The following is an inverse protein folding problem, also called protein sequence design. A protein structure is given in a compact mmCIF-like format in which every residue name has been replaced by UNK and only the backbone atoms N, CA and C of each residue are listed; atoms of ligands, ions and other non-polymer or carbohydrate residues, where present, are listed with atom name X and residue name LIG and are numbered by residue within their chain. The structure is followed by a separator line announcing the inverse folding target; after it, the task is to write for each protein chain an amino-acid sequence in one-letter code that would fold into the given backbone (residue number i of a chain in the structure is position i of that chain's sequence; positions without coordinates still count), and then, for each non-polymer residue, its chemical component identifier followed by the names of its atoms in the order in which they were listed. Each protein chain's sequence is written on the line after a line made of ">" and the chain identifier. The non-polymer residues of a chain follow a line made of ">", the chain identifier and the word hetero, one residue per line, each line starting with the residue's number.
data_IF_526380443991
#
_entry.id   IF_526380443991
#
_cell.length_a   1.000
_cell.length_b   1.000
_cell.length_c   1.000
_cell.angle_alpha   90.00
_cell.angle_beta   90.00
_cell.angle_gamma   90.00
#
_symmetry.space_group_name_H-M   'P 1'
#
loop_
_entity.id
_entity.type
_entity.pdbx_description
1 polymer ?
#
# COMPACT_ATOMS: atom_id res chain seq x y z
N UNK A 1 -2.85 24.82 36.72
CA UNK A 1 -1.48 24.83 36.72
C UNK A 1 -1.13 23.03 36.52
N UNK A 2 -0.93 22.78 35.21
CA UNK A 2 -0.44 21.75 35.31
C UNK A 2 0.51 20.90 34.45
N UNK A 3 1.59 21.07 35.21
CA UNK A 3 2.68 20.26 34.82
C UNK A 3 2.60 19.06 34.23
N UNK A 4 2.95 19.12 32.45
CA UNK A 4 2.50 18.02 31.59
C UNK A 4 3.99 17.90 30.83
N UNK A 5 5.01 17.32 31.17
CA UNK A 5 5.82 16.53 30.04
C UNK A 5 6.61 17.24 28.96
N UNK A 6 7.44 18.23 29.07
CA UNK A 6 8.50 18.52 28.01
C UNK A 6 9.15 17.58 27.40
N UNK A 7 8.43 16.60 26.86
CA UNK A 7 9.31 15.42 26.13
C UNK A 7 9.45 16.05 25.24
N UNK A 8 11.44 16.28 24.88
CA UNK A 8 12.24 17.17 23.90
C UNK A 8 12.00 15.79 22.57
N UNK A 9 11.29 16.64 21.26
CA UNK A 9 11.71 16.04 20.21
C UNK A 9 12.70 16.74 19.81
N UNK A 10 13.61 15.84 19.60
CA UNK A 10 15.04 16.06 18.96
C UNK A 10 15.20 15.64 17.75
N UNK A 11 13.73 16.55 16.87
CA UNK A 11 13.95 15.90 15.73
C UNK A 11 15.53 16.30 14.52
N UNK A 12 16.01 15.76 14.01
CA UNK A 12 16.86 14.90 12.79
C UNK A 12 17.35 16.81 12.36
N UNK A 13 17.80 17.15 13.01
CA UNK A 13 18.92 18.36 12.17
C UNK A 13 20.19 17.21 11.70
N UNK A 14 20.04 16.39 10.77
CA UNK A 14 20.95 15.56 10.06
C UNK A 14 21.02 16.86 9.17
N UNK A 15 21.19 18.00 9.20
CA UNK A 15 22.26 19.13 8.46
C UNK A 15 23.66 18.23 7.96
N UNK A 16 23.18 17.80 6.41
CA UNK A 16 23.99 17.02 5.87
C UNK A 16 25.50 17.90 6.33
N UNK A 17 26.08 18.25 6.99
CA UNK A 17 28.01 17.92 6.77
C UNK A 17 28.09 17.03 5.74
N UNK A 18 28.05 17.25 4.37
CA UNK A 18 28.55 16.53 3.15
C UNK A 18 30.44 17.05 3.58
N UNK A 19 30.78 16.10 4.50
CA UNK A 19 32.46 15.74 4.31
C UNK A 19 31.70 15.63 3.00
N UNK A 20 32.81 16.59 2.34
CA UNK A 20 33.77 16.20 0.87
C UNK A 20 35.05 15.43 0.81
N UNK A 21 34.24 14.02 1.21
CA UNK A 21 35.43 13.26 1.04
C UNK A 21 35.25 12.83 -0.16
N UNK A 22 36.21 13.52 -1.21
CA UNK A 22 36.32 13.78 -3.01
C UNK A 22 36.32 12.21 -2.85
N UNK A 23 35.21 11.29 -3.07
CA UNK A 23 35.09 10.03 -3.90
C UNK A 23 35.74 9.76 -5.25
N UNK A 24 37.04 9.11 -4.93
CA UNK A 24 37.32 8.52 -6.24
C UNK A 24 36.18 7.91 -7.36
N UNK A 25 36.08 8.85 -8.48
CA UNK A 25 35.36 8.70 -9.31
C UNK A 25 36.11 7.53 -10.51
N UNK A 26 35.75 6.06 -10.32
CA UNK A 26 36.20 4.99 -11.12
C UNK A 26 35.02 4.90 -12.11
N UNK A 27 35.31 5.53 -13.39
CA UNK A 27 34.22 5.09 -14.69
C UNK A 27 34.18 3.80 -14.69
N UNK A 28 33.22 2.89 -13.91
CA UNK A 28 33.59 1.60 -13.92
C UNK A 28 32.67 0.55 -15.18
N UNK A 29 32.50 0.52 -16.26
CA UNK A 29 32.24 -0.32 -17.35
C UNK A 29 31.10 -1.19 -16.89
N UNK A 30 31.64 -2.05 -16.04
CA UNK A 30 31.38 -3.39 -15.28
C UNK A 30 30.62 -3.40 -14.77
N UNK A 31 30.18 -1.44 -13.75
CA UNK A 31 29.16 -1.21 -13.21
C UNK A 31 27.84 -0.89 -14.01
N UNK A 32 27.79 -0.51 -15.45
CA UNK A 32 26.55 -0.37 -16.19
C UNK A 32 26.26 -1.65 -16.70
N UNK A 33 27.19 -2.66 -17.51
CA UNK A 33 27.02 -4.15 -17.75
C UNK A 33 26.20 -4.50 -16.47
N UNK A 34 26.77 -4.57 -15.64
CA UNK A 34 25.54 -5.46 -14.56
C UNK A 34 24.46 -4.69 -14.33
N UNK A 35 24.40 -3.44 -14.09
CA UNK A 35 23.12 -2.65 -13.87
C UNK A 35 21.78 -3.45 -15.24
N UNK A 36 22.65 -3.35 -16.63
CA UNK A 36 21.85 -3.81 -17.61
C UNK A 36 21.09 -4.99 -17.56
N UNK A 37 21.91 -6.18 -17.13
CA UNK A 37 22.06 -7.74 -17.33
C UNK A 37 21.42 -8.39 -16.25
N UNK A 38 21.67 -7.45 -15.19
CA UNK A 38 21.54 -7.98 -12.97
C UNK A 38 19.94 -7.66 -12.83
N UNK A 39 19.78 -6.46 -13.24
CA UNK A 39 18.81 -5.96 -12.62
C UNK A 39 17.37 -5.98 -12.95
N UNK A 40 17.12 -6.38 -14.17
CA UNK A 40 16.04 -6.30 -15.25
C UNK A 40 15.31 -8.03 -14.10
N UNK A 41 16.54 -8.92 -14.04
CA UNK A 41 16.17 -10.56 -13.66
C UNK A 41 16.09 -10.54 -11.92
N UNK A 42 16.98 -9.46 -11.36
CA UNK A 42 16.34 -9.60 -9.87
C UNK A 42 14.81 -8.99 -10.07
N UNK A 43 14.66 -7.64 -10.43
CA UNK A 43 13.15 -7.24 -10.39
C UNK A 43 12.01 -8.01 -10.48
N UNK A 44 12.35 -9.02 -11.92
CA UNK A 44 10.94 -9.97 -12.05
C UNK A 44 11.85 -11.31 -10.69
N UNK A 45 12.55 -11.43 -10.21
CA UNK A 45 12.75 -12.49 -8.94
C UNK A 45 11.75 -11.43 -7.87
N UNK A 46 11.83 -10.59 -7.89
CA UNK A 46 11.44 -9.76 -6.43
C UNK A 46 9.37 -9.99 -7.03
N UNK A 47 9.78 -9.46 -8.00
CA UNK A 47 8.12 -9.41 -8.13
C UNK A 47 7.49 -10.80 -8.23
N UNK A 48 7.89 -12.29 -8.35
CA UNK A 48 7.58 -12.96 -8.17
C UNK A 48 7.45 -13.42 -6.67
N UNK A 49 8.27 -13.73 -5.57
CA UNK A 49 8.64 -13.38 -4.74
C UNK A 49 7.55 -12.48 -3.74
N UNK A 50 7.24 -11.36 -3.98
CA UNK A 50 6.23 -10.65 -3.59
C UNK A 50 4.84 -10.44 -3.80
N UNK A 51 4.38 -11.89 -4.55
CA UNK A 51 3.04 -12.08 -4.82
C UNK A 51 2.04 -12.11 -3.75
N UNK A 52 2.58 -12.68 -2.97
CA UNK A 52 2.01 -12.69 -1.26
C UNK A 52 2.29 -11.51 -0.50
N UNK A 53 2.69 -10.42 -0.65
CA UNK A 53 2.32 -8.93 0.09
C UNK A 53 1.07 -8.18 -0.56
N UNK A 54 0.66 -8.14 0.60
CA UNK A 54 -0.61 -7.48 0.56
C UNK A 54 -0.10 -5.70 1.20
N UNK A 55 -0.55 -4.94 0.48
CA UNK A 55 -0.05 -3.48 0.47
C UNK A 55 -0.38 -2.53 0.49
N UNK A 56 -0.54 -1.68 2.07
CA UNK A 56 -0.96 -0.43 1.91
C UNK A 56 -0.18 0.58 1.65
N UNK A 57 -0.41 1.89 1.08
CA UNK A 57 0.82 3.01 1.04
C UNK A 57 -0.48 4.38 1.77
N UNK A 58 0.13 4.68 2.71
CA UNK A 58 -0.50 5.84 2.90
C UNK A 58 0.47 6.94 2.56
N UNK A 59 -0.13 8.29 1.71
CA UNK A 59 0.50 9.58 1.03
C UNK A 59 0.17 10.44 1.61
N UNK A 60 1.75 11.15 1.84
CA UNK A 60 0.72 12.80 2.41
C UNK A 60 1.29 13.72 1.37
N UNK A 61 0.58 14.72 1.30
CA UNK A 61 1.47 16.03 -0.26
C UNK A 61 1.24 16.77 0.59
N UNK A 62 2.35 17.87 0.49
CA UNK A 62 1.93 19.34 0.97
C UNK A 62 3.13 20.46 0.26
N UNK A 63 3.14 21.41 0.70
CA UNK A 63 3.58 22.54 -0.10
C UNK A 63 5.48 21.61 0.54
N UNK A 64 5.75 22.21 -0.31
CA UNK A 64 7.41 22.25 -0.02
C UNK A 64 8.09 22.75 1.49
N UNK A 65 8.18 21.98 2.29
CA UNK A 65 8.79 22.67 3.72
C UNK A 65 8.08 22.66 5.14
N UNK A 66 6.53 22.31 4.65
CA UNK A 66 5.80 22.66 5.52
C UNK A 66 5.29 21.20 6.21
N UNK A 67 6.08 20.29 6.24
CA UNK A 67 6.14 18.86 7.14
C UNK A 67 4.91 18.21 6.74
N UNK A 68 4.61 17.55 7.46
CA UNK A 68 3.52 16.29 6.67
C UNK A 68 2.43 16.14 8.53
N UNK A 69 1.70 17.13 8.90
CA UNK A 69 0.89 17.09 9.88
C UNK A 69 -0.45 16.41 9.42
N UNK A 70 -1.24 16.14 10.30
CA UNK A 70 -2.73 15.14 10.01
C UNK A 70 -3.05 13.63 9.60
N UNK A 71 -4.02 13.40 8.58
CA UNK A 71 -4.70 11.93 8.51
C UNK A 71 -3.91 12.43 6.68
N UNK A 72 -3.54 11.21 6.51
CA UNK A 72 -2.96 10.96 5.28
C UNK A 72 -4.14 11.53 3.78
N UNK A 73 -3.78 12.22 2.70
CA UNK A 73 -4.36 12.55 1.60
C UNK A 73 -5.09 11.18 0.59
N UNK A 74 -4.20 10.55 0.60
CA UNK A 74 -4.42 9.07 0.45
C UNK A 74 -4.26 7.91 0.69
N UNK A 75 -5.03 6.88 0.95
CA UNK A 75 -4.92 6.06 0.91
C UNK A 75 -5.12 4.49 -0.26
N UNK A 76 -3.83 4.43 -0.48
CA UNK A 76 -3.93 3.32 -1.41
C UNK A 76 -3.98 1.50 -0.69
N UNK A 77 -4.71 0.59 -1.32
CA UNK A 77 -4.70 -0.93 -0.29
C UNK A 77 -4.96 -1.57 -1.42
N UNK A 78 -4.22 -2.87 -1.44
CA UNK A 78 -3.66 -3.97 -2.71
C UNK A 78 -3.82 -5.00 -2.27
N UNK A 79 -4.84 -5.93 -2.53
CA UNK A 79 -4.27 -6.94 -1.91
C UNK A 79 -4.72 -8.22 -2.94
N UNK A 80 -3.95 -9.23 -3.02
CA UNK A 80 -3.88 -9.99 -3.87
C UNK A 80 -3.36 -11.84 -3.66
N UNK A 81 -3.75 -12.81 -4.19
CA UNK A 81 -3.71 -14.02 -4.64
C UNK A 81 -2.62 -14.74 -4.88
N UNK A 82 -1.96 -15.27 -4.37
CA UNK A 82 -0.65 -15.97 -5.50
C UNK A 82 -0.66 -16.41 -7.29
N UNK A 83 -2.28 -16.59 -7.42
CA UNK A 83 -2.75 -17.07 -8.66
C UNK A 83 -2.93 -15.69 -9.78
N UNK A 84 -3.13 -14.55 -8.73
CA UNK A 84 -3.47 -13.34 -9.19
C UNK A 84 -4.78 -12.98 -9.70
N UNK A 85 -5.82 -14.58 -9.17
CA UNK A 85 -7.13 -14.50 -9.43
C UNK A 85 -8.08 -13.67 -9.04
N UNK A 86 -7.40 -13.27 -7.51
CA UNK A 86 -8.49 -12.44 -6.76
C UNK A 86 -7.22 -10.98 -6.48
N UNK A 87 -7.75 -9.90 -6.64
CA UNK A 87 -7.28 -8.73 -6.68
C UNK A 87 -8.46 -7.81 -6.02
N UNK A 88 -7.62 -7.24 -5.41
CA UNK A 88 -8.63 -6.09 -4.93
C UNK A 88 -7.45 -4.44 -4.67
N UNK A 89 -8.44 -3.66 -5.30
CA UNK A 89 -7.70 -1.90 -4.93
C UNK A 89 -8.56 -1.10 -5.21
N UNK A 90 -7.93 -0.25 -3.70
CA UNK A 90 -8.81 1.03 -3.70
C UNK A 90 -7.87 2.14 -3.32
N UNK A 91 -8.46 2.79 -3.36
CA UNK A 91 -7.71 4.35 -3.27
C UNK A 91 -9.37 5.28 -2.72
N UNK A 92 -8.59 5.53 -1.91
CA UNK A 92 -9.17 6.54 -0.55
C UNK A 92 -9.15 8.08 -0.97
N UNK A 93 -9.12 9.06 -1.37
CA UNK A 93 -8.94 10.11 -1.43
C UNK A 93 -10.11 11.22 -1.15
N UNK A 94 -9.19 12.55 -0.87
CA UNK A 94 -10.14 13.45 -0.48
C UNK A 94 -11.11 14.12 -1.88
N UNK A 95 -10.68 13.84 -3.16
CA UNK A 95 -11.29 13.61 -4.61
C UNK A 95 -12.51 12.65 -4.60
N UNK A 96 -12.14 11.30 -3.66
CA UNK A 96 -13.25 10.34 -4.34
C UNK A 96 -12.64 9.34 -3.50
N UNK A 97 -13.34 8.41 -3.20
CA UNK A 97 -12.88 6.95 -2.67
C UNK A 97 -13.34 6.26 -4.29
N UNK A 98 -12.16 4.97 -4.58
CA UNK A 98 -12.62 4.26 -5.37
C UNK A 98 -12.40 2.59 -4.91
N UNK A 99 -12.86 1.84 -5.01
CA UNK A 99 -12.22 0.32 -5.38
C UNK A 99 -12.66 -0.73 -6.49
N UNK A 100 -12.07 -1.42 -6.63
CA UNK A 100 -12.12 -2.40 -7.87
C UNK A 100 -11.60 -3.54 -7.30
N UNK A 101 -12.58 -4.62 -7.29
CA UNK A 101 -12.76 -5.85 -6.73
C UNK A 101 -13.13 -6.74 -8.31
N UNK A 102 -11.86 -7.75 -8.24
CA UNK A 102 -12.09 -8.88 -8.93
C UNK A 102 -11.26 -10.24 -8.51
N UNK A 103 -12.47 -11.48 -8.47
CA UNK A 103 -12.30 -12.56 -7.78
C UNK A 103 -12.70 -13.54 -9.05
N UNK A 104 -12.34 -14.76 -9.10
CA UNK A 104 -13.05 -15.98 -10.20
C UNK A 104 -14.12 -15.83 -11.16
N UNK A 105 -15.05 -15.81 -10.36
CA UNK A 105 -16.63 -15.30 -10.52
C UNK A 105 -16.74 -14.02 -11.38
N UNK A 106 -17.03 -12.98 -10.88
CA UNK A 106 -16.96 -11.56 -10.92
C UNK A 106 -15.93 -10.57 -10.91
N UNK A 107 -16.32 -9.30 -11.16
CA UNK A 107 -15.16 -8.08 -11.07
C UNK A 107 -16.27 -7.15 -10.58
N UNK A 108 -16.21 -6.08 -9.92
CA UNK A 108 -17.15 -4.92 -9.50
C UNK A 108 -16.11 -3.80 -8.94
N UNK A 109 -16.67 -2.38 -9.72
CA UNK A 109 -16.39 -1.02 -9.20
C UNK A 109 -17.57 -0.62 -7.77
N UNK A 110 -16.75 -0.13 -6.88
CA UNK A 110 -17.67 0.40 -5.82
C UNK A 110 -16.89 1.97 -5.55
N UNK A 111 -18.21 3.22 -5.35
CA UNK A 111 -17.70 4.18 -5.30
C UNK A 111 -18.76 4.96 -4.28
N UNK A 112 -17.73 5.93 -3.17
CA UNK A 112 -18.48 6.36 -2.37
C UNK A 112 -19.61 7.71 -2.97
N UNK A 113 -20.46 8.66 -2.60
CA UNK A 113 -21.00 9.71 -2.89
C UNK A 113 -20.34 11.10 -2.98
N UNK A 114 -19.85 11.81 -1.86
CA UNK A 114 -19.34 12.50 -1.53
C UNK A 114 -18.78 12.35 -0.68
N UNK A 115 -19.29 11.74 0.72
CA UNK A 115 -18.70 11.72 1.99
C UNK A 115 -17.85 10.29 2.95
N UNK A 116 -16.72 10.25 3.36
CA UNK A 116 -16.23 9.61 3.74
C UNK A 116 -17.19 8.42 4.33
N UNK A 117 -18.53 8.87 5.20
CA UNK A 117 -19.18 8.41 5.97
C UNK A 117 -20.16 7.83 5.03
N UNK A 118 -20.55 7.92 3.46
CA UNK A 118 -21.76 7.35 2.89
C UNK A 118 -21.40 6.11 2.65
N UNK A 119 -22.34 5.35 2.57
CA UNK A 119 -22.10 3.94 1.98
C UNK A 119 -22.01 4.11 0.65
N UNK A 120 -21.06 2.84 0.32
CA UNK A 120 -20.84 1.96 -0.65
C UNK A 120 -21.64 2.06 -1.76
N UNK A 121 -21.68 2.60 -3.01
CA UNK A 121 -22.35 2.72 -4.28
C UNK A 121 -21.75 1.51 -5.27
N UNK A 122 -22.28 0.54 -5.74
CA UNK A 122 -21.70 -0.12 -6.91
C UNK A 122 -22.01 0.67 -8.55
N UNK A 123 -20.88 0.97 -8.63
CA UNK A 123 -20.70 1.72 -9.60
C UNK A 123 -20.77 0.92 -11.19
N UNK A 124 -20.32 -0.33 -11.25
CA UNK A 124 -20.06 -1.43 -12.29
C UNK A 124 -20.13 -2.98 -11.77
N UNK A 125 -20.55 -4.22 -12.65
CA UNK A 125 -20.45 -4.96 -12.09
C UNK A 125 -20.11 -5.76 -13.35
N UNK A 126 -19.55 -6.58 -13.47
CA UNK A 126 -18.75 -7.69 -14.76
C UNK A 126 -19.15 -8.97 -14.72
N UNK A 127 -19.72 -9.64 -15.05
CA UNK A 127 -19.95 -11.71 -15.01
C UNK A 127 -19.53 -11.88 -16.02
N UNK A 128 -18.70 -13.01 -15.26
CA UNK A 128 -18.54 -14.10 -16.37
C UNK A 128 -17.55 -13.58 -17.20
N UNK A 129 -16.43 -12.41 -16.67
CA UNK A 129 -14.70 -12.23 -17.13
C UNK A 129 -13.89 -13.07 -17.41
N UNK A 130 -13.46 -13.41 -18.54
CA UNK A 130 -12.07 -13.94 -18.64
C UNK A 130 -11.02 -13.19 -18.34
N UNK A 131 -10.06 -13.98 -17.37
CA UNK A 131 -9.45 -13.17 -16.10
C UNK A 131 -8.52 -12.05 -16.71
N UNK A 132 -8.34 -12.03 -18.29
CA UNK A 132 -7.97 -10.93 -18.68
C UNK A 132 -8.80 -9.44 -18.74
N UNK A 133 -9.85 -9.88 -18.39
CA UNK A 133 -11.26 -8.59 -18.58
C UNK A 133 -10.96 -7.92 -17.45
N UNK A 134 -10.62 -8.87 -15.76
CA UNK A 134 -10.54 -8.76 -14.97
C UNK A 134 -9.48 -7.85 -14.38
N UNK A 135 -8.00 -8.16 -15.25
CA UNK A 135 -6.46 -7.11 -15.41
C UNK A 135 -7.22 -6.14 -16.38
N UNK A 136 -7.73 -6.08 -16.94
CA UNK A 136 -7.69 -4.35 -17.86
C UNK A 136 -8.44 -3.59 -17.19
N UNK A 137 -9.32 -3.99 -15.78
CA UNK A 137 -10.60 -3.41 -15.06
C UNK A 137 -9.72 -2.90 -14.26
N UNK A 138 -8.54 -3.91 -13.55
CA UNK A 138 -7.54 -3.36 -12.26
C UNK A 138 -6.34 -2.98 -13.10
N UNK A 139 -6.18 -1.43 -13.75
CA UNK A 139 -5.41 -1.25 -14.66
C UNK A 139 -4.17 -1.96 -14.30
N UNK A 140 -3.06 -2.52 -16.08
CA UNK A 140 -2.08 -3.16 -15.41
C UNK A 140 -0.98 -2.59 -14.50
N UNK A 141 -1.03 -0.99 -15.13
CA UNK A 141 -0.07 0.12 -14.57
C UNK A 141 -0.71 0.04 -12.65
N UNK A 142 -1.33 0.00 -12.62
CA UNK A 142 -1.91 -0.51 -10.86
C UNK A 142 -1.01 -1.50 -10.20
N UNK A 143 -1.24 -2.84 -10.87
CA UNK A 143 -0.91 -4.06 -10.49
C UNK A 143 1.04 -3.76 -10.75
N UNK A 144 1.46 -3.09 -11.43
CA UNK A 144 2.53 -3.20 -11.65
C UNK A 144 3.60 -2.04 -10.59
N UNK A 145 2.45 -1.06 -10.56
CA UNK A 145 3.50 0.26 -9.82
C UNK A 145 3.21 0.11 -8.35
N UNK A 146 2.08 -0.58 -8.10
CA UNK A 146 1.93 -0.50 -6.26
C UNK A 146 2.92 -1.77 -5.80
N UNK A 147 3.37 -2.45 -6.74
CA UNK A 147 4.73 -3.62 -5.95
C UNK A 147 6.03 -2.96 -6.47
N UNK A 148 5.67 -2.40 -7.54
CA UNK A 148 6.89 -1.40 -7.86
C UNK A 148 7.89 -0.22 -6.77
N UNK A 149 7.28 -0.44 -5.83
CA UNK A 149 8.29 0.60 -4.34
C UNK A 149 9.38 0.09 -4.01
N UNK A 150 9.62 -1.12 -4.81
CA UNK A 150 11.75 -1.47 -4.83
C UNK A 150 12.20 -0.42 -5.49
N UNK A 151 11.71 -0.73 -7.30
CA UNK A 151 12.30 -0.11 -7.99
C UNK A 151 11.67 1.11 -8.35
N UNK A 152 10.88 1.91 -7.76
CA UNK A 152 10.14 3.04 -7.74
C UNK A 152 10.58 4.11 -8.04
N UNK A 153 10.65 5.29 -8.74
CA UNK A 153 10.45 6.33 -8.54
C UNK A 153 9.71 7.44 -9.09
N UNK A 154 8.83 7.41 -7.82
CA UNK A 154 8.00 8.25 -7.94
C UNK A 154 6.85 7.99 -8.41
N UNK A 155 6.67 8.55 -10.24
CA UNK A 155 5.55 8.24 -10.79
C UNK A 155 5.93 7.34 -11.98
N UNK A 156 6.94 6.99 -11.96
CA UNK A 156 7.69 5.64 -12.63
C UNK A 156 8.20 4.65 -11.85
N UNK A 157 8.37 3.19 -12.49
CA UNK A 157 9.08 2.10 -12.41
C UNK A 157 10.04 2.13 -13.21
N UNK A 158 11.29 1.70 -12.42
CA UNK A 158 12.55 1.76 -13.80
C UNK A 158 12.78 0.74 -14.71
N UNK A 159 11.58 -0.62 -14.84
CA UNK A 159 11.19 -1.11 -15.66
C UNK A 159 10.56 -0.99 -17.00
N UNK A 160 9.39 0.79 -16.76
CA UNK A 160 9.08 1.20 -17.91
C UNK A 160 9.37 2.00 -18.05
N UNK A 161 10.63 2.65 -17.36
CA UNK A 161 11.77 3.59 -17.86
C UNK A 161 12.42 3.30 -18.66
N UNK A 162 12.78 2.01 -18.57
CA UNK A 162 13.84 1.21 -19.64
C UNK A 162 13.17 0.98 -20.87
N UNK A 163 11.86 1.18 -20.57
CA UNK A 163 11.10 0.76 -22.26
C UNK A 163 10.81 2.36 -22.76
N UNK A 164 11.17 3.18 -22.13
CA UNK A 164 10.90 4.63 -23.04
C UNK A 164 11.75 5.10 -23.84
N UNK A 165 11.21 5.54 -24.99
CA UNK A 165 12.18 5.92 -26.29
C UNK A 165 12.90 6.68 -26.24
N UNK A 166 14.10 5.83 -26.00
CA UNK A 166 15.70 6.44 -26.46
C UNK A 166 16.34 6.38 -25.19
N UNK A 167 15.68 5.80 -24.52
CA UNK A 167 16.20 5.50 -23.12
C UNK A 167 17.63 4.86 -23.16
N UNK A 168 18.87 5.37 -22.29
CA UNK A 168 20.07 5.05 -22.38
C UNK A 168 21.04 5.20 -21.27
N UNK A 169 21.67 4.37 -20.63
CA UNK A 169 22.47 4.62 -19.11
C UNK A 169 23.56 5.77 -19.88
N UNK A 170 23.79 7.02 -19.56
CA UNK A 170 24.94 7.70 -19.47
C UNK A 170 26.00 7.61 -18.80
N UNK A 171 25.90 7.48 -17.39
CA UNK A 171 26.72 6.76 -16.93
C UNK A 171 26.11 6.04 -15.68
N UNK A 172 26.97 4.73 -14.87
CA UNK A 172 27.04 3.88 -14.15
C UNK A 172 28.62 4.24 -13.48
N UNK A 173 28.32 4.08 -12.32
CA UNK A 173 29.73 4.38 -10.69
C UNK A 173 28.97 3.28 -9.82
N UNK A 174 29.92 2.92 -9.17
CA UNK A 174 30.03 2.14 -7.58
C UNK A 174 30.23 3.13 -7.12
N UNK A 175 29.52 2.81 -6.00
CA UNK A 175 29.56 4.54 -4.65
C UNK A 175 29.66 3.24 -3.77
N UNK A 176 30.51 4.06 -2.29
CA UNK A 176 30.29 3.41 -1.12
C UNK A 176 29.60 4.68 -0.14
N UNK A 177 28.27 4.19 0.11
CA UNK A 177 27.33 5.04 1.09
C UNK A 177 27.20 4.30 2.87
N UNK A 178 27.41 4.58 3.94
CA UNK A 178 26.95 4.18 4.99
C UNK A 178 27.75 2.97 5.17
N UNK A 179 28.79 2.23 4.67
CA UNK A 179 29.20 0.85 4.91
C UNK A 179 28.90 -0.11 3.50
N UNK A 180 27.72 0.37 2.76
CA UNK A 180 27.15 -0.34 1.85
C UNK A 180 27.47 0.28 0.06
N UNK A 181 27.91 -0.78 -0.57
CA UNK A 181 27.99 -0.91 -2.29
C UNK A 181 26.91 -0.73 -2.83
N UNK A 182 26.92 0.76 -3.09
CA UNK A 182 25.49 1.06 -4.03
C UNK A 182 26.06 1.48 -5.95
N UNK A 183 24.96 1.22 -6.44
CA UNK A 183 25.33 1.61 -8.17
C UNK A 183 25.06 3.15 -8.19
N UNK A 184 25.13 3.65 -8.71
CA UNK A 184 25.01 5.20 -9.29
C UNK A 184 24.54 5.25 -10.64
N UNK A 185 23.36 5.01 -11.21
CA UNK A 185 23.29 4.86 -13.01
C UNK A 185 22.17 6.37 -13.30
N UNK A 186 23.31 6.80 -13.72
CA UNK A 186 22.69 7.96 -14.47
C UNK A 186 22.10 7.52 -16.03
N UNK A 187 20.52 8.03 -16.29
CA UNK A 187 20.23 8.04 -17.22
C UNK A 187 19.47 8.74 -17.84
N UNK A 188 19.18 8.72 -19.46
CA UNK A 188 18.68 9.70 -20.33
C UNK A 188 17.87 9.09 -21.36
N UNK A 189 16.49 10.36 -21.78
CA UNK A 189 15.67 9.25 -22.66
C UNK A 189 15.18 10.16 -23.45
N UNK A 190 14.93 9.94 -24.63
CA UNK A 190 14.14 10.99 -25.43
C UNK A 190 12.72 11.96 -25.16
N UNK A 191 12.75 13.18 -25.28
CA UNK A 191 11.58 14.08 -24.58
C UNK A 191 10.45 13.36 -26.17
N UNK A 192 9.44 12.34 -25.50
CA UNK A 192 8.19 11.85 -26.04
C UNK A 192 7.30 13.22 -26.80
N UNK A 193 7.00 13.10 -27.72
CA UNK A 193 6.04 14.03 -28.55
C UNK A 193 4.05 13.59 -27.87
N UNK A 194 4.26 12.75 -27.36
CA UNK A 194 2.54 11.82 -26.82
C UNK A 194 2.01 12.79 -25.50
N UNK A 195 1.32 13.44 -25.85
CA UNK A 195 1.51 14.29 -24.90
C UNK A 195 0.20 13.86 -23.53
N UNK A 196 -0.05 12.48 -23.43
CA UNK A 196 -0.38 12.08 -22.38
C UNK A 196 0.12 11.71 -21.17
N UNK A 197 1.03 10.42 -21.58
CA UNK A 197 1.54 9.44 -20.46
C UNK A 197 3.12 10.56 -19.94
N UNK A 198 2.79 10.96 -18.77
CA UNK A 198 4.63 11.31 -17.93
C UNK A 198 5.49 10.72 -18.36
N UNK A 199 6.88 11.07 -18.62
CA UNK A 199 8.12 10.43 -19.20
C UNK A 199 8.86 11.11 -17.86
N UNK A 200 10.27 10.50 -18.03
CA UNK A 200 11.25 10.96 -17.35
C UNK A 200 12.32 11.43 -18.61
N UNK A 201 12.86 12.21 -18.73
CA UNK A 201 13.73 12.90 -19.53
C UNK A 201 15.54 12.33 -19.08
N UNK A 202 15.55 12.74 -17.81
CA UNK A 202 17.49 12.07 -17.34
C UNK A 202 16.86 12.15 -16.29
N UNK A 203 17.77 11.58 -14.89
CA UNK A 203 18.11 11.21 -14.03
C UNK A 203 19.22 10.10 -12.96
N UNK A 204 19.37 10.30 -11.89
CA UNK A 204 20.38 9.37 -11.82
C UNK A 204 19.84 8.77 -10.69
N UNK A 205 19.86 7.19 -10.62
CA UNK A 205 19.07 6.53 -9.37
C UNK A 205 20.36 5.98 -8.85
N UNK A 206 20.47 5.48 -7.38
CA UNK A 206 21.47 5.13 -6.57
C UNK A 206 20.54 3.53 -5.89
N UNK A 207 20.83 2.06 -6.92
CA UNK A 207 20.48 0.86 -6.78
C UNK A 207 21.40 0.34 -5.48
N UNK A 208 20.93 -0.22 -4.87
CA UNK A 208 20.95 -1.66 -3.88
C UNK A 208 21.63 -2.88 -4.33
N UNK A 209 22.47 -3.16 -4.99
CA UNK A 209 22.72 -4.20 -5.80
C UNK A 209 22.00 -5.86 -4.89
N UNK A 210 22.52 -5.84 -3.31
CA UNK A 210 22.52 -6.75 -2.94
C UNK A 210 20.98 -6.83 -2.63
N UNK A 211 20.44 -6.00 -2.81
CA UNK A 211 18.52 -5.77 -2.65
C UNK A 211 18.06 -5.92 -3.72
N UNK A 212 18.27 -6.94 -4.44
CA UNK A 212 16.65 -7.06 -5.68
C UNK A 212 17.50 -5.71 -6.69
N UNK A 213 18.69 -4.70 -6.28
CA UNK A 213 18.40 -3.74 -7.19
C UNK A 213 17.49 -2.67 -6.81
N UNK A 214 17.31 -2.85 -5.42
CA UNK A 214 16.54 -1.47 -4.94
C UNK A 214 16.90 0.03 -4.87
N UNK A 215 16.24 0.71 -5.41
CA UNK A 215 16.49 2.31 -5.16
C UNK A 215 16.74 2.71 -3.92
N UNK A 216 17.49 3.48 -3.82
CA UNK A 216 18.07 3.87 -2.11
C UNK A 216 17.54 5.38 -2.35
N UNK A 217 17.76 5.86 -3.33
CA UNK A 217 17.38 7.21 -3.79
C UNK A 217 17.40 7.64 -5.05
N UNK A 218 16.98 8.96 -5.59
CA UNK A 218 17.15 8.98 -7.02
C UNK A 218 16.79 10.59 -7.37
N UNK A 219 17.80 11.49 -8.28
CA UNK A 219 16.90 12.35 -8.86
C UNK A 219 16.97 12.69 -10.02
N UNK A 220 15.62 13.01 -10.87
CA UNK A 220 15.27 13.09 -12.32
C UNK A 220 14.56 14.35 -12.70
N UNK A 221 14.56 14.52 -13.97
CA UNK A 221 13.79 15.15 -14.23
C UNK A 221 12.22 14.57 -14.90
N UNK A 222 11.19 15.35 -14.89
CA UNK A 222 9.90 14.29 -15.17
C UNK A 222 9.12 15.52 -15.45
N UNK A 223 8.82 15.02 -17.15
CA UNK A 223 7.54 15.45 -17.80
C UNK A 223 6.05 15.06 -17.75
N UNK A 224 4.70 15.94 -17.41
CA UNK A 224 3.66 15.05 -17.59
C UNK A 224 2.60 16.28 -17.67
N UNK A 225 1.46 15.69 -18.54
CA UNK A 225 0.11 16.70 -19.11
C UNK A 225 0.89 17.06 -20.08
N UNK A 226 1.62 16.43 -21.32
CA UNK A 226 2.10 16.79 -22.83
C UNK A 226 2.95 17.80 -22.53
N UNK A 227 3.73 18.04 -21.72
CA UNK A 227 4.75 18.94 -21.05
C UNK A 227 4.17 20.58 -20.42
N UNK A 228 3.37 20.22 -19.93
CA UNK A 228 2.77 21.89 -19.45
C UNK A 228 2.97 21.73 -17.56
N UNK A 229 3.52 20.63 -17.53
CA UNK A 229 4.45 20.28 -15.99
C UNK A 229 5.70 19.61 -16.35
N UNK A 230 6.46 20.69 -16.25
CA UNK A 230 8.02 20.24 -15.84
C UNK A 230 8.68 20.65 -14.55
N UNK A 231 9.03 19.09 -14.41
CA UNK A 231 9.57 18.91 -12.56
C UNK A 231 11.23 18.54 -12.67
N UNK A 232 11.73 18.78 -11.57
CA UNK A 232 12.39 18.01 -10.90
C UNK A 232 12.17 16.97 -9.99
N UNK A 233 12.62 16.07 -9.32
CA UNK A 233 11.91 14.85 -8.59
C UNK A 233 13.50 14.73 -8.14
N UNK A 234 13.29 14.89 -6.57
CA UNK A 234 14.49 14.05 -5.97
C UNK A 234 14.06 13.11 -4.36
N UNK A 235 14.00 11.59 -4.55
CA UNK A 235 12.96 11.21 -3.46
C UNK A 235 14.64 9.82 -3.14
N UNK A 236 13.88 9.51 -1.57
CA UNK A 236 14.65 8.83 -1.17
C UNK A 236 14.00 7.69 -0.14
N UNK A 237 14.35 6.68 -0.15
CA UNK A 237 13.61 5.08 0.22
C UNK A 237 14.47 4.25 1.48
N UNK A 238 13.58 4.53 2.35
CA UNK A 238 13.67 3.84 3.50
C UNK A 238 13.11 2.01 3.54
N UNK A 239 13.99 1.21 4.08
CA UNK A 239 13.35 -0.35 3.70
C UNK A 239 13.49 -0.93 5.23
N UNK A 240 12.63 -2.23 5.51
CA UNK A 240 12.89 -3.23 6.07
C UNK A 240 12.94 -4.17 5.47
N UNK A 241 13.51 -5.50 6.32
CA UNK A 241 13.30 -6.77 5.43
C UNK A 241 11.90 -7.53 5.97
N UNK A 242 11.15 -8.07 5.08
CA UNK A 242 10.33 -9.24 5.39
C UNK A 242 11.17 -10.33 6.54
N UNK A 243 10.25 -11.14 6.86
CA UNK A 243 10.67 -12.61 7.66
C UNK A 243 11.34 -13.57 6.54
N UNK A 244 11.02 -13.00 4.97
CA UNK A 244 11.78 -13.98 3.94
C UNK A 244 13.46 -13.31 3.78
N UNK A 245 13.50 -12.13 4.02
CA UNK A 245 14.34 -11.57 3.35
C UNK A 245 14.25 -10.34 2.29
N UNK A 246 12.93 -10.07 2.19
CA UNK A 246 12.69 -9.57 1.14
C UNK A 246 12.34 -7.87 1.30
N UNK A 247 12.96 -7.09 0.25
CA UNK A 247 13.22 -5.64 0.47
C UNK A 247 11.46 -5.26 0.54
N UNK A 248 11.15 -4.59 1.83
CA UNK A 248 10.01 -3.80 1.81
C UNK A 248 9.99 -2.38 1.81
N UNK A 249 10.13 -1.73 0.56
CA UNK A 249 9.90 0.28 1.17
C UNK A 249 8.60 0.31 2.87
N UNK A 250 9.28 0.86 3.77
CA UNK A 250 8.80 1.68 4.89
C UNK A 250 8.08 2.51 4.72
N UNK A 251 9.02 3.28 3.90
CA UNK A 251 8.76 5.03 3.87
C UNK A 251 9.65 5.53 2.70
N UNK A 252 8.71 6.44 1.85
CA UNK A 252 9.28 7.31 1.02
C UNK A 252 9.30 8.96 1.24
N UNK A 253 10.37 9.36 0.85
CA UNK A 253 10.14 11.40 0.97
C UNK A 253 10.66 11.59 -0.45
N UNK A 254 9.94 12.07 -1.04
CA UNK A 254 9.80 12.94 -2.51
C UNK A 254 9.76 14.16 -2.46
N UNK A 255 10.68 15.12 -2.78
CA UNK A 255 11.08 16.54 -2.97
C UNK A 255 10.01 16.82 -4.91
N UNK A 256 9.03 17.58 -5.10
CA UNK A 256 8.95 18.07 -6.38
C UNK A 256 8.87 19.43 -6.36
N UNK A 257 9.88 19.33 -7.27
CA UNK A 257 10.09 21.34 -7.69
C UNK A 257 10.35 21.44 -9.21
N UNK A 258 9.26 22.37 -9.80
CA UNK A 258 8.92 22.38 -11.33
C UNK A 258 8.09 23.69 -11.29
N UNK A 259 7.85 24.02 -12.81
CA UNK A 259 6.96 25.17 -13.05
C UNK A 259 5.33 23.82 -13.40
N UNK A 260 4.31 24.87 -13.61
CA UNK A 260 2.96 23.71 -13.85
C UNK A 260 2.38 25.03 -14.72
N UNK A 261 1.94 25.06 -16.29
CA UNK A 261 1.42 26.25 -16.71
C UNK A 261 2.28 27.83 -16.65
N UNK A 262 3.36 27.48 -16.63
CA UNK A 262 4.12 29.11 -16.08
C UNK A 262 4.08 28.95 -14.53
N UNK A 263 3.44 28.99 -13.68
CA UNK A 263 3.24 28.68 -12.39
C UNK A 263 4.28 28.45 -11.37
N UNK A 264 5.19 28.62 -10.43
CA UNK A 264 5.86 27.51 -9.45
C UNK A 264 4.76 25.84 -9.14
N UNK A 265 5.42 25.06 -9.60
CA UNK A 265 5.24 23.95 -8.57
C UNK A 265 6.29 23.49 -7.55
N UNK A 266 5.77 23.57 -6.44
CA UNK A 266 6.84 22.98 -5.13
C UNK A 266 5.76 22.70 -4.33
N UNK A 267 6.17 21.27 -4.18
CA UNK A 267 5.43 20.42 -3.06
C UNK A 267 6.33 18.92 -2.33
N UNK A 268 6.25 18.71 -1.40
CA UNK A 268 7.04 17.71 -0.80
C UNK A 268 5.99 16.25 -1.04
N UNK A 269 5.89 15.04 -0.92
CA UNK A 269 5.31 13.71 -1.16
C UNK A 269 6.50 13.15 0.23
N UNK A 270 5.19 11.81 0.98
CA UNK A 270 5.43 10.87 1.55
C UNK A 270 4.74 10.31 2.08
N UNK A 271 5.31 9.16 1.51
CA UNK A 271 4.75 7.34 1.62
C UNK A 271 5.07 6.81 2.41
N UNK A 272 4.01 6.21 3.40
CA UNK A 272 4.03 5.13 4.02
C UNK A 272 3.80 3.93 4.02
N UNK A 273 4.36 2.84 4.05
CA UNK A 273 4.08 1.68 3.59
C UNK A 273 4.05 0.57 4.45
N UNK A 274 3.09 -0.32 4.91
CA UNK A 274 2.61 -1.23 5.15
C UNK A 274 2.38 -2.58 4.49
N UNK A 275 3.12 -3.74 4.75
CA UNK A 275 3.27 -4.34 4.16
C UNK A 275 2.73 -5.83 5.08
N UNK A 276 2.53 -6.89 4.68
CA UNK A 276 1.73 -8.61 5.39
C UNK A 276 1.98 -9.56 4.45
N UNK A 277 2.69 -10.11 4.53
CA UNK A 277 2.69 -11.29 3.81
C UNK A 277 1.63 -12.61 4.18
N UNK A 278 1.02 -12.47 3.81
CA UNK A 278 -0.35 -13.87 4.14
C UNK A 278 -0.94 -13.78 2.55
N UNK A 279 -1.77 -15.00 2.17
CA UNK A 279 -2.73 -15.00 1.42
C UNK A 279 -4.14 -14.39 1.48
N UNK A 280 -4.74 -13.65 1.19
CA UNK A 280 -5.90 -12.96 1.32
C UNK A 280 -7.33 -13.98 1.19
N UNK A 281 -8.02 -13.88 2.21
CA UNK A 281 -9.24 -14.84 1.97
C UNK A 281 -10.06 -14.76 0.86
N UNK A 282 -10.89 -15.81 0.00
CA UNK A 282 -12.08 -15.46 -1.04
C UNK A 282 -12.69 -14.45 -0.23
N UNK A 283 -13.46 -14.35 0.90
CA UNK A 283 -14.20 -13.49 1.27
C UNK A 283 -14.05 -11.78 1.41
N UNK A 284 -12.65 -11.69 1.05
CA UNK A 284 -12.07 -10.15 0.93
C UNK A 284 -12.40 -9.54 -0.34
N UNK A 285 -12.96 -10.36 -1.18
CA UNK A 285 -13.18 -10.14 -2.61
C UNK A 285 -14.42 -9.85 -2.87
N UNK A 286 -15.52 -10.19 -2.42
CA UNK A 286 -16.70 -10.22 -2.56
C UNK A 286 -18.18 -9.05 -1.96
N UNK A 287 -19.23 -8.65 -2.50
CA UNK A 287 -19.96 -7.79 -2.11
C UNK A 287 -20.22 -7.66 -0.59
N UNK A 288 -20.52 -8.80 -0.08
CA UNK A 288 -20.48 -9.35 1.11
C UNK A 288 -19.28 -8.76 2.06
N UNK A 289 -17.96 -8.80 1.42
CA UNK A 289 -17.24 -8.10 2.54
C UNK A 289 -17.58 -6.22 2.80
N UNK A 290 -18.18 -5.98 1.48
CA UNK A 290 -18.90 -4.83 1.78
C UNK A 290 -19.88 -4.19 2.90
N UNK A 291 -20.90 -5.30 2.78
CA UNK A 291 -22.09 -5.49 3.40
C UNK A 291 -23.32 -5.22 2.09
N UNK A 292 -22.81 -5.34 0.87
CA UNK A 292 -23.49 -5.92 0.04
C UNK A 292 -24.44 -6.89 -0.58
N UNK A 293 -24.84 -7.45 -0.94
CA UNK A 293 -25.98 -8.55 -1.32
C UNK A 293 -24.72 -9.16 -2.83
N UNK A 294 -24.71 -10.65 -2.54
CA UNK A 294 -24.09 -11.19 -3.60
C UNK A 294 -25.07 -10.71 -4.90
N UNK A 295 -24.19 -10.88 -6.11
CA UNK A 295 -25.28 -11.05 -7.40
C UNK A 295 -26.27 -12.68 -7.17
N UNK A 296 -27.40 -12.83 -8.16
CA UNK A 296 -27.86 -14.33 -8.40
C UNK A 296 -26.90 -15.14 -8.64
N UNK A 297 -26.93 -16.38 -8.27
CA UNK A 297 -26.48 -17.78 -8.63
C UNK A 297 -24.72 -17.58 -8.24
N UNK A 298 -23.58 -16.50 -7.16
CA UNK A 298 -23.13 -17.21 -6.70
C UNK A 298 -22.69 -17.91 -5.39
N UNK A 299 -22.06 -18.23 -5.45
CA UNK A 299 -21.65 -19.43 -4.11
C UNK A 299 -22.19 -18.75 -3.11
N UNK A 300 -22.84 -18.87 -2.08
CA UNK A 300 -23.29 -18.39 -0.60
C UNK A 300 -21.69 -18.05 -0.04
N UNK A 301 -21.57 -16.95 0.31
CA UNK A 301 -20.73 -16.43 0.91
C UNK A 301 -21.06 -16.95 2.10
N UNK A 302 -20.10 -18.04 3.09
CA UNK A 302 -20.41 -19.03 4.42
C UNK A 302 -20.44 -18.15 5.00
N UNK A 303 -21.66 -17.45 5.26
CA UNK A 303 -22.16 -16.24 6.19
C UNK A 303 -21.49 -17.16 7.57
N UNK A 304 -20.38 -16.97 8.19
CA UNK A 304 -19.99 -17.76 9.42
C UNK A 304 -20.98 -18.07 10.39
N UNK A 305 -21.78 -19.58 10.46
CA UNK A 305 -22.89 -19.24 10.70
C UNK A 305 -22.67 -19.02 12.68
N UNK A 306 -23.34 -18.26 13.58
CA UNK A 306 -23.41 -17.68 14.55
C UNK A 306 -23.88 -18.77 15.46
N UNK A 307 -24.19 -19.65 15.33
CA UNK A 307 -24.78 -20.98 16.33
C UNK A 307 -23.99 -20.76 17.60
N UNK A 308 -22.91 -21.00 17.82
CA UNK A 308 -22.59 -20.65 18.68
C UNK A 308 -22.67 -19.45 19.89
N UNK A 309 -23.46 -18.66 18.99
CA UNK A 309 -24.08 -17.28 19.84
C UNK A 309 -25.40 -17.98 20.19
N UNK A 310 -25.96 -18.56 19.79
CA UNK A 310 -27.64 -19.41 19.65
C UNK A 310 -26.82 -20.47 21.21
N UNK A 311 -26.16 -20.88 20.76
CA UNK A 311 -25.86 -21.79 22.11
C UNK A 311 -25.16 -21.24 23.06
N UNK A 312 -24.43 -20.15 23.37
CA UNK A 312 -24.46 -18.92 24.72
C UNK A 312 -25.01 -18.73 24.84
N UNK A 313 -26.23 -18.14 24.12
CA UNK A 313 -28.07 -17.80 24.40
C UNK A 313 -28.39 -18.72 24.85
N UNK A 314 -28.82 -20.10 24.95
CA UNK A 314 -29.31 -20.88 25.21
C UNK A 314 -28.61 -21.32 26.57
N UNK A 315 -27.04 -20.95 26.37
CA UNK A 315 -26.22 -21.98 27.89
C UNK A 315 -27.05 -20.63 28.91
N UNK A 316 -27.00 -19.01 28.59
CA UNK A 316 -27.05 -18.01 29.56
C UNK A 316 -28.44 -18.37 30.03
N UNK A 317 -29.79 -18.88 29.43
CA UNK A 317 -30.93 -19.09 29.87
C UNK A 317 -31.13 -19.88 30.46
N UNK A 318 -29.97 -21.07 30.27
CA UNK A 318 -30.35 -22.49 31.34
C UNK A 318 -29.87 -22.21 32.50
N UNK A 319 -28.76 -21.13 32.68
CA UNK A 319 -28.33 -20.29 33.73
C UNK A 319 -29.11 -20.01 34.95
N UNK A 320 -29.58 -19.03 34.25
CA UNK A 320 -30.67 -18.42 34.76
C UNK A 320 -31.91 -18.99 34.91
N UNK A 321 -32.84 -20.14 34.67
CA UNK A 321 -33.47 -21.14 34.75
C UNK A 321 -33.25 -21.88 36.10
N UNK A 322 -31.94 -22.29 35.78
CA UNK A 322 -31.47 -23.20 37.22
C UNK A 322 -31.14 -22.32 38.59
N UNK A 323 -30.63 -20.94 38.68
CA UNK A 323 -30.59 -20.28 39.41
C UNK A 323 -32.01 -19.66 39.89
N UNK A 324 -33.09 -19.40 39.14
CA UNK A 324 -34.21 -19.21 39.55
C UNK A 324 -34.92 -20.55 40.34
N UNK A 325 -34.42 -21.54 39.98
CA UNK A 325 -34.89 -22.88 40.75
C UNK A 325 -34.56 -23.05 41.77
N UNK A 326 -32.99 -22.70 41.77
CA UNK A 326 -32.53 -23.21 43.06
C UNK A 326 -33.15 -22.17 44.08
N UNK A 327 -33.32 -20.45 43.69
CA UNK A 327 -33.56 -19.78 44.81
C UNK A 327 -35.28 -19.98 45.41
N UNK A 328 -36.24 -20.80 44.49
CA UNK A 328 -37.22 -20.96 44.94
C UNK A 328 -37.25 -22.37 46.17
N UNK A 329 -36.04 -23.29 45.61
CA UNK A 329 -35.86 -24.39 46.65
C UNK A 329 -35.02 -24.12 47.51
N UNK A 330 -34.21 -23.36 47.59
CA UNK A 330 -34.28 -22.63 49.21
C UNK A 330 -35.11 -21.90 50.03
N UNK A 331 -36.28 -21.11 49.23
CA UNK A 331 -37.25 -20.61 50.27
C UNK A 331 -38.68 -21.53 50.60
N UNK A 332 -38.52 -23.09 50.16
CA UNK A 332 -38.74 -23.61 50.45
C UNK A 332 -38.39 -24.19 51.70
N UNK A 333 -37.25 -24.51 51.61
CA UNK A 333 -36.61 -25.29 52.96
C UNK A 333 -36.71 -24.22 54.13
N UNK A 334 -36.90 -22.74 54.09
CA UNK A 334 -36.89 -22.05 55.04
C UNK A 334 -38.27 -21.57 55.20
N UNK A 335 -39.12 -22.52 54.96
CA UNK A 335 -40.35 -22.59 55.22
C UNK A 335 -40.77 -22.66 56.58
N UNK A 336 -41.47 -21.89 57.75
CA UNK A 336 -41.68 -22.93 58.72
C UNK A 336 -42.68 -23.83 58.72
N UNK A 337 -42.12 -24.58 59.93
CA UNK A 337 -42.84 -25.88 60.27
C UNK A 337 -43.63 -25.30 60.30
N UNK A 338 -45.29 -26.10 59.73
CA UNK A 338 -46.36 -25.70 60.48
C UNK A 338 -46.99 -26.05 61.84
N UNK A 339 -47.51 -25.05 62.42
CA UNK A 339 -47.52 -24.84 63.87
C UNK A 339 -48.36 -26.30 64.30
N UNK A 340 -47.81 -27.30 64.77
CA UNK A 340 -49.23 -28.25 65.44
C UNK A 340 -50.02 -27.52 65.95
N UNK A 341 -51.47 -27.63 65.46
CA UNK A 341 -52.25 -27.42 65.46
C UNK A 341 -52.84 -28.20 66.75
N UNK A 342 -53.34 -27.32 67.94
CA UNK A 342 -53.49 -28.21 68.76
C UNK A 342 -54.89 -28.14 69.09
N UNK A 343 -55.55 -29.54 68.71
CA UNK A 343 -56.88 -30.21 68.98
C UNK A 343 -57.34 -29.84 70.44
N UNK A 344 -58.78 -29.65 70.47
CA UNK A 344 -59.79 -29.34 71.62
C UNK A 344 -60.36 -30.29 71.51
#
# INVERSE_FOLDING_TARGET
>A
MSKKALFSITAFACLALADNHSATVVQDKTAKESFLQEAPAKWAEYCELARDLQVTIKTWNGPAGTGFEGPPHEIYEMKRNKSGSLLRWSFESDSGNRYCVANENYAFELGKRKKKTDSWLIKRIFKNRSHQDAQSFVSSEVVDESFGGVFGIYKASMPSVLKQVGFRVTNAKTIWRDGKRLIAVGFSCIEGKNGGEGQYVNGVVNFDPERFWAVVDFHGKYIWQGGMIRSEMQGTYEYVLSKTGLPIPKLSLIKVRGVQAGEPLNFDVKNEYVAEQREPSWEEFTLTAFGLPEPPGMPAVRCRSYWYLWVLAAAAVAIAVGWAFRRRMLRGANAPAPEKGIEI
#
